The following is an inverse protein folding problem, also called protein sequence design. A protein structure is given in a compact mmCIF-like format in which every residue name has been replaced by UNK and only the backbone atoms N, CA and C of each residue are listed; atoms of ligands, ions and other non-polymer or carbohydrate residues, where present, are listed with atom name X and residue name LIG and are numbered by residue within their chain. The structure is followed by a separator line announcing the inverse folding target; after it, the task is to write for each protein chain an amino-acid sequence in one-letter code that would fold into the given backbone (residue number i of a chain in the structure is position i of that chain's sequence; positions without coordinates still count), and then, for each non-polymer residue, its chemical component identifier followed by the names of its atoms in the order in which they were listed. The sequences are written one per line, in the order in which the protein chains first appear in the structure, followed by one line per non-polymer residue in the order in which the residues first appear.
data_IF_039326377195
#
_entry.id   IF_039326377195
#
_cell.length_a   1.000
_cell.length_b   1.000
_cell.length_c   1.000
_cell.angle_alpha   90.00
_cell.angle_beta   90.00
_cell.angle_gamma   90.00
#
_symmetry.space_group_name_H-M   'P 1'
#
loop_
_entity.id
_entity.type
_entity.pdbx_description
1 polymer ?
#
# COMPACT_ATOMS: atom_id res chain seq x y z
N UNK A 1 9.98 85.53 38.80
CA UNK A 1 9.83 86.70 37.51
C UNK A 1 8.52 86.59 36.96
N UNK A 2 8.11 87.99 36.95
CA UNK A 2 7.28 88.39 35.77
C UNK A 2 6.60 88.33 34.39
N UNK A 3 6.28 87.70 33.55
CA UNK A 3 7.02 87.88 31.91
C UNK A 3 6.50 89.43 31.57
N UNK A 4 7.17 90.09 31.24
CA UNK A 4 7.08 91.29 30.79
C UNK A 4 5.97 91.33 29.18
N UNK A 5 4.63 92.62 29.70
CA UNK A 5 3.79 92.46 29.15
C UNK A 5 2.80 91.81 29.30
N UNK A 6 2.19 91.31 30.77
CA UNK A 6 1.00 90.71 31.50
C UNK A 6 0.38 92.09 32.05
N UNK A 7 -1.12 92.10 31.76
CA UNK A 7 -1.60 92.99 32.40
C UNK A 7 -1.44 93.20 33.65
N UNK A 8 -1.43 94.47 34.51
CA UNK A 8 -1.32 94.43 35.95
C UNK A 8 -2.72 93.97 36.32
N UNK A 9 -2.74 92.62 37.71
CA UNK A 9 -3.74 92.71 38.24
C UNK A 9 -4.24 94.16 38.81
N UNK A 10 -5.88 94.19 39.09
CA UNK A 10 -6.68 95.07 39.49
C UNK A 10 -6.47 95.12 40.79
N UNK A 11 -6.37 93.75 41.87
CA UNK A 11 -5.75 93.74 43.22
C UNK A 11 -4.57 92.92 43.15
N UNK A 12 -3.64 92.82 44.42
CA UNK A 12 -2.52 91.85 45.10
C UNK A 12 -3.62 90.55 45.19
N UNK A 13 -3.28 89.20 44.78
CA UNK A 13 -3.51 88.12 45.02
C UNK A 13 -3.66 88.02 46.55
N UNK A 14 -4.76 87.24 47.49
CA UNK A 14 -4.58 87.04 48.83
C UNK A 14 -3.73 85.87 49.13
N UNK A 15 -3.47 85.88 50.43
CA UNK A 15 -2.80 84.57 50.62
C UNK A 15 -3.18 83.39 50.69
N UNK A 16 -2.78 82.55 49.84
CA UNK A 16 -3.22 81.19 49.42
C UNK A 16 -4.02 81.03 48.20
N UNK A 17 -4.43 82.61 47.45
CA UNK A 17 -4.50 82.25 46.08
C UNK A 17 -3.53 81.66 44.61
N UNK A 18 -3.34 80.96 43.69
CA UNK A 18 -2.92 80.76 42.67
C UNK A 18 -2.36 82.33 42.05
N UNK A 19 -1.29 82.86 42.09
CA UNK A 19 -1.04 84.05 41.15
C UNK A 19 -1.22 84.04 39.29
N UNK A 20 -2.06 84.79 38.85
CA UNK A 20 -2.57 84.29 37.57
C UNK A 20 -1.51 84.05 36.49
N UNK A 21 -0.41 84.73 36.70
CA UNK A 21 0.93 84.10 36.38
C UNK A 21 1.56 82.72 36.70
N UNK A 22 1.36 81.63 37.04
CA UNK A 22 1.21 80.53 37.83
C UNK A 22 0.60 79.70 37.22
N UNK A 23 0.80 78.70 36.69
CA UNK A 23 -0.42 77.77 35.51
C UNK A 23 -0.38 76.49 36.68
N UNK A 24 -1.52 75.95 37.16
CA UNK A 24 -1.13 75.05 38.02
C UNK A 24 -0.89 73.99 38.16
N UNK A 25 -0.24 73.13 38.51
CA UNK A 25 0.58 71.81 38.33
C UNK A 25 -0.55 70.94 37.44
N UNK A 26 0.09 70.18 36.59
CA UNK A 26 -1.04 68.98 35.89
C UNK A 26 -1.63 67.76 36.38
N UNK A 27 -2.86 67.40 36.99
CA UNK A 27 -3.31 66.20 38.22
C UNK A 27 -2.31 64.94 37.67
N UNK A 28 -1.77 64.47 38.27
CA UNK A 28 -1.20 63.48 39.02
C UNK A 28 -1.45 61.92 37.68
N UNK A 29 -0.65 61.67 36.76
CA UNK A 29 -1.02 60.29 35.52
C UNK A 29 -2.28 59.19 36.69
N UNK A 30 -3.18 58.80 36.30
CA UNK A 30 -3.72 57.79 36.42
C UNK A 30 -3.21 56.59 36.82
N UNK A 31 -3.82 55.20 37.53
CA UNK A 31 -2.53 54.13 37.59
C UNK A 31 -3.14 53.86 36.24
N UNK A 32 -2.42 52.70 35.43
CA UNK A 32 -2.25 51.68 34.22
C UNK A 32 -2.88 51.18 34.18
N UNK A 33 -3.63 51.23 33.53
CA UNK A 33 -5.19 49.92 33.50
C UNK A 33 -4.10 48.30 33.22
N UNK A 34 -5.05 47.69 33.90
CA UNK A 34 -4.98 46.45 34.36
C UNK A 34 -4.62 45.03 32.80
N UNK A 35 -3.91 44.43 32.54
CA UNK A 35 -3.99 43.88 31.79
C UNK A 35 -5.39 42.59 31.48
N UNK A 36 -6.08 43.27 30.47
CA UNK A 36 -6.85 41.88 29.65
C UNK A 36 -6.79 40.76 29.86
N UNK A 37 -7.94 39.79 29.84
CA UNK A 37 -7.32 38.44 29.76
C UNK A 37 -6.85 37.63 28.48
N UNK A 38 -5.67 36.75 28.67
CA UNK A 38 -5.01 36.06 27.62
C UNK A 38 -5.98 35.17 27.57
N UNK A 39 -6.49 35.06 25.67
CA UNK A 39 -7.25 34.12 25.68
C UNK A 39 -6.50 33.50 24.61
N UNK A 40 -6.37 31.72 24.56
CA UNK A 40 -5.47 31.10 24.30
C UNK A 40 -6.64 30.22 23.17
N UNK A 41 -6.59 30.41 21.73
CA UNK A 41 -7.12 29.91 20.88
C UNK A 41 -6.23 28.63 20.25
N UNK A 42 -6.42 27.39 20.82
CA UNK A 42 -5.92 26.21 20.02
C UNK A 42 -6.64 26.09 18.99
N UNK A 43 -6.45 25.81 17.49
CA UNK A 43 -6.91 25.22 16.49
C UNK A 43 -6.33 24.34 16.47
N UNK A 44 -6.76 23.12 16.42
CA UNK A 44 -6.45 21.89 16.20
C UNK A 44 -7.14 21.05 14.67
N UNK A 45 -5.83 21.16 14.34
CA UNK A 45 -6.63 20.81 12.56
C UNK A 45 -6.31 18.87 13.36
N UNK A 46 -7.43 18.54 12.58
CA UNK A 46 -7.65 17.19 12.65
C UNK A 46 -7.43 16.52 11.11
N UNK A 47 -6.09 15.86 11.07
CA UNK A 47 -5.57 15.29 10.08
C UNK A 47 -6.30 13.93 9.82
N UNK A 48 -7.23 13.95 9.34
CA UNK A 48 -7.46 12.44 9.10
C UNK A 48 -6.49 11.67 8.14
N UNK A 49 -6.43 10.46 8.83
CA UNK A 49 -5.25 9.74 8.64
C UNK A 49 -5.86 8.87 7.18
N UNK A 50 -4.97 8.74 5.97
CA UNK A 50 -5.37 8.37 5.18
C UNK A 50 -6.23 7.01 5.04
N UNK A 51 -6.95 6.46 4.30
CA UNK A 51 -7.48 4.95 4.46
C UNK A 51 -6.57 4.08 4.17
N UNK A 52 -6.54 3.41 5.25
CA UNK A 52 -5.58 2.36 4.63
C UNK A 52 -6.29 1.76 3.42
N UNK A 53 -4.88 1.29 2.04
CA UNK A 53 -5.11 0.81 1.12
C UNK A 53 -6.23 -0.18 1.00
N UNK A 54 -6.86 -0.58 0.01
CA UNK A 54 -7.86 -1.73 0.21
C UNK A 54 -7.17 -3.18 0.34
N UNK A 55 -7.46 -4.43 1.10
CA UNK A 55 -6.64 -5.73 0.84
C UNK A 55 -6.52 -5.73 -0.60
N UNK A 56 -5.52 -6.33 -1.26
CA UNK A 56 -5.98 -6.82 -2.28
C UNK A 56 -6.84 -8.09 -2.60
N UNK A 57 -7.46 -8.10 -3.76
CA UNK A 57 -8.12 -8.97 -3.54
C UNK A 57 -7.84 -10.50 -3.72
N UNK A 58 -8.53 -11.38 -3.86
CA UNK A 58 -7.82 -12.84 -3.46
C UNK A 58 -7.56 -13.36 -5.37
N UNK A 59 -7.85 -12.67 -6.33
CA UNK A 59 -7.67 -12.71 -7.82
C UNK A 59 -6.40 -12.23 -8.24
N UNK A 60 -6.14 -10.67 -7.31
CA UNK A 60 -5.27 -9.82 -7.72
C UNK A 60 -3.99 -10.46 -7.00
N UNK A 61 -3.62 -10.98 -5.83
CA UNK A 61 -2.91 -11.92 -5.10
C UNK A 61 -2.48 -13.15 -6.49
N UNK A 62 -3.29 -13.85 -6.99
CA UNK A 62 -2.69 -14.99 -7.76
C UNK A 62 -2.35 -14.40 -9.08
N UNK A 63 -2.93 -13.76 -9.50
CA UNK A 63 -2.28 -13.15 -10.66
C UNK A 63 -1.11 -12.21 -10.60
N UNK A 64 -0.77 -11.32 -9.41
CA UNK A 64 0.73 -11.26 -8.67
C UNK A 64 1.56 -11.93 -8.90
N UNK A 65 1.36 -13.66 -8.06
CA UNK A 65 1.86 -14.56 -8.00
C UNK A 65 2.07 -15.10 -8.80
N UNK A 66 1.07 -15.21 -10.35
CA UNK A 66 1.14 -16.05 -11.40
C UNK A 66 2.52 -15.33 -12.36
N UNK A 67 2.36 -13.57 -12.18
CA UNK A 67 2.93 -13.21 -13.24
C UNK A 67 4.35 -12.09 -11.99
N UNK A 68 5.01 -13.55 -11.77
CA UNK A 68 6.27 -13.01 -10.89
C UNK A 68 7.61 -13.24 -11.58
N UNK A 69 8.80 -12.74 -11.78
CA UNK A 69 9.39 -13.08 -12.54
C UNK A 69 10.16 -14.54 -12.35
N UNK A 70 9.68 -14.93 -11.36
CA UNK A 70 10.15 -16.54 -10.85
C UNK A 70 9.49 -17.17 -11.81
N UNK A 71 8.09 -17.10 -12.34
CA UNK A 71 7.65 -18.20 -12.69
C UNK A 71 8.14 -18.07 -14.41
N UNK A 72 8.10 -16.78 -15.22
CA UNK A 72 8.98 -16.85 -16.55
C UNK A 72 10.50 -17.61 -15.85
N UNK A 73 10.94 -17.55 -15.11
CA UNK A 73 12.77 -18.08 -14.84
C UNK A 73 12.44 -19.75 -15.05
N UNK A 74 11.47 -20.08 -14.46
CA UNK A 74 11.02 -21.39 -13.63
C UNK A 74 10.09 -22.03 -15.01
N UNK A 75 9.33 -20.89 -16.16
CA UNK A 75 9.15 -21.82 -17.41
C UNK A 75 9.56 -22.13 -18.64
N UNK A 76 11.32 -21.10 -18.08
CA UNK A 76 12.22 -20.94 -19.36
C UNK A 76 13.22 -21.69 -18.61
N UNK A 77 13.55 -22.97 -17.54
CA UNK A 77 13.98 -23.85 -16.86
C UNK A 77 13.76 -24.88 -17.41
N UNK A 78 12.28 -25.19 -17.68
CA UNK A 78 11.13 -26.22 -17.63
C UNK A 78 11.44 -26.37 -18.90
N UNK A 79 11.32 -25.53 -20.40
CA UNK A 79 11.30 -25.92 -21.57
C UNK A 79 12.84 -25.89 -22.35
N UNK A 80 13.90 -25.47 -21.33
CA UNK A 80 14.98 -25.04 -22.05
C UNK A 80 15.76 -26.99 -21.31
N UNK A 81 16.05 -27.09 -22.75
CA UNK A 81 16.86 -29.03 -22.32
C UNK A 81 18.36 -28.85 -22.05
N UNK A 82 18.09 -28.96 -20.59
CA UNK A 82 19.47 -29.50 -19.65
C UNK A 82 19.08 -30.79 -19.44
N UNK A 83 18.08 -31.66 -19.43
CA UNK A 83 18.01 -32.97 -19.28
C UNK A 83 18.24 -34.15 -20.17
N UNK A 84 19.70 -34.18 -20.04
CA UNK A 84 20.10 -35.32 -21.15
C UNK A 84 20.17 -34.88 -22.93
N UNK A 85 19.61 -34.14 -23.31
CA UNK A 85 19.21 -33.29 -24.35
C UNK A 85 17.02 -33.08 -24.52
N UNK A 86 16.20 -33.70 -23.32
CA UNK A 86 15.46 -33.37 -23.42
C UNK A 86 14.89 -32.36 -22.23
N UNK A 87 13.99 -30.96 -22.90
CA UNK A 87 13.33 -30.32 -21.51
C UNK A 87 12.57 -31.79 -20.45
N UNK A 88 12.98 -30.58 -19.35
CA UNK A 88 11.80 -31.61 -18.03
C UNK A 88 10.55 -31.44 -18.69
N UNK A 89 9.73 -30.60 -19.72
CA UNK A 89 8.35 -30.87 -20.02
C UNK A 89 8.21 -32.15 -20.69
N UNK A 90 9.11 -32.62 -22.03
CA UNK A 90 8.66 -33.03 -22.86
C UNK A 90 9.46 -34.74 -22.10
N UNK A 91 10.01 -34.89 -21.04
CA UNK A 91 10.31 -36.17 -20.57
C UNK A 91 9.16 -36.20 -19.89
N UNK A 92 8.48 -35.37 -18.88
CA UNK A 92 7.00 -35.55 -18.23
C UNK A 92 6.28 -36.20 -19.00
N UNK A 93 5.96 -35.47 -20.22
CA UNK A 93 4.81 -35.75 -21.47
C UNK A 93 5.47 -36.94 -21.96
N UNK A 94 6.26 -36.94 -22.13
CA UNK A 94 6.94 -38.76 -22.20
C UNK A 94 6.01 -39.80 -21.02
N UNK A 95 6.16 -39.47 -20.02
CA UNK A 95 5.93 -40.79 -19.23
C UNK A 95 4.70 -40.65 -18.90
N UNK A 96 4.00 -39.18 -19.14
CA UNK A 96 2.14 -39.56 -19.01
C UNK A 96 1.69 -40.07 -20.10
N UNK A 97 2.25 -40.26 -21.36
CA UNK A 97 2.03 -40.61 -22.70
C UNK A 97 2.51 -42.08 -22.79
N UNK A 98 2.98 -42.93 -21.97
CA UNK A 98 3.51 -44.34 -21.80
C UNK A 98 2.55 -44.62 -20.61
N UNK A 99 1.99 -43.71 -19.56
CA UNK A 99 1.04 -43.89 -18.25
C UNK A 99 -0.31 -44.13 -18.99
N UNK A 100 -0.53 -43.31 -19.83
CA UNK A 100 -1.80 -43.13 -20.85
C UNK A 100 -1.81 -44.91 -21.62
N UNK A 101 -0.87 -45.48 -22.04
CA UNK A 101 -1.18 -46.47 -23.15
C UNK A 101 -1.04 -47.76 -22.42
N UNK A 102 -0.24 -47.56 -20.82
CA UNK A 102 -0.10 -48.94 -20.49
C UNK A 102 -0.97 -49.20 -19.02
N UNK A 103 -1.25 -48.06 -18.51
CA UNK A 103 -2.26 -47.98 -17.18
C UNK A 103 -3.34 -47.06 -18.49
N UNK A 104 -3.78 -46.93 -18.99
CA UNK A 104 -4.84 -46.55 -19.29
C UNK A 104 -5.38 -44.84 -18.98
N UNK A 105 -6.16 -44.29 -19.58
CA UNK A 105 -6.76 -42.58 -19.49
C UNK A 105 -6.74 -42.11 -18.14
N UNK A 106 -7.39 -43.42 -17.75
CA UNK A 106 -7.92 -42.50 -15.88
C UNK A 106 -6.62 -42.62 -15.37
N UNK A 107 -5.74 -43.35 -15.28
CA UNK A 107 -4.65 -43.46 -14.19
C UNK A 107 -3.37 -42.47 -14.83
N UNK A 108 -3.28 -41.95 -16.21
CA UNK A 108 -2.36 -40.48 -16.40
C UNK A 108 -3.24 -39.25 -15.97
N UNK A 109 -4.26 -39.45 -16.12
CA UNK A 109 -5.08 -38.16 -15.31
C UNK A 109 -5.20 -38.13 -13.89
N UNK A 110 -4.95 -39.49 -13.22
CA UNK A 110 -4.59 -39.00 -11.28
C UNK A 110 -3.15 -38.61 -11.48
N UNK A 111 -2.62 -39.49 -12.30
CA UNK A 111 -0.63 -38.90 -12.18
C UNK A 111 -0.80 -37.55 -12.72
N UNK A 112 -1.30 -36.55 -13.17
CA UNK A 112 -1.19 -35.89 -13.48
C UNK A 112 -1.70 -34.74 -12.38
N UNK A 113 -3.23 -34.96 -12.29
CA UNK A 113 -3.73 -33.97 -10.98
C UNK A 113 -2.94 -34.21 -9.56
N UNK A 114 -2.44 -35.53 -9.21
CA UNK A 114 -1.58 -35.63 -8.10
C UNK A 114 -0.62 -34.84 -8.10
N UNK A 115 0.34 -34.99 -9.38
CA UNK A 115 2.07 -34.27 -9.35
C UNK A 115 1.83 -32.52 -9.09
N UNK A 116 0.69 -32.05 -10.34
CA UNK A 116 0.38 -30.84 -10.29
C UNK A 116 -0.19 -30.63 -8.17
N UNK A 117 -1.42 -30.76 -8.00
CA UNK A 117 -1.54 -30.59 -6.68
C UNK A 117 -0.54 -30.74 -5.90
N UNK A 118 0.30 -31.67 -5.55
CA UNK A 118 1.84 -31.81 -4.57
C UNK A 118 2.33 -30.56 -4.92
N UNK A 119 2.75 -30.38 -6.75
CA UNK A 119 3.95 -29.08 -6.49
C UNK A 119 3.30 -27.87 -6.28
N UNK A 120 2.13 -27.52 -6.28
CA UNK A 120 1.64 -26.17 -6.06
C UNK A 120 1.17 -26.40 -3.98
N UNK A 121 1.28 -27.51 -3.70
CA UNK A 121 1.31 -27.47 -1.96
C UNK A 121 2.59 -27.35 -1.82
N UNK A 122 3.67 -27.77 -2.31
CA UNK A 122 4.59 -27.40 -2.23
C UNK A 122 5.00 -25.98 -2.48
N UNK A 123 4.75 -25.64 -3.25
CA UNK A 123 4.95 -23.87 -3.55
C UNK A 123 4.32 -23.14 -2.77
N UNK A 124 3.18 -23.49 -2.17
CA UNK A 124 3.05 -22.92 -1.30
C UNK A 124 3.60 -23.10 -0.37
N UNK A 125 3.85 -24.07 0.52
CA UNK A 125 4.99 -24.28 1.67
C UNK A 125 6.45 -23.88 1.86
N UNK A 126 7.03 -23.89 0.43
CA UNK A 126 7.99 -23.48 0.85
C UNK A 126 8.75 -22.34 -0.34
N UNK A 127 7.84 -21.75 -0.63
CA UNK A 127 8.06 -20.08 -1.49
C UNK A 127 9.69 -20.71 -2.67
N UNK A 128 10.36 -21.75 -2.99
CA UNK A 128 11.03 -21.86 -3.01
C UNK A 128 10.63 -22.15 -4.96
N UNK A 129 12.02 -21.77 -5.94
CA UNK A 129 11.61 -21.45 -7.05
C UNK A 129 11.82 -23.57 -7.79
N UNK A 130 12.09 -24.10 -7.22
CA UNK A 130 11.97 -25.65 -7.64
C UNK A 130 10.80 -26.30 -7.85
N UNK A 131 9.89 -25.38 -6.85
CA UNK A 131 8.21 -26.67 -6.70
C UNK A 131 7.78 -25.57 -7.73
N UNK A 132 8.15 -24.06 -8.31
CA UNK A 132 7.78 -23.76 -9.26
C UNK A 132 7.58 -23.96 -10.46
N UNK A 133 8.42 -24.79 -10.81
CA UNK A 133 9.49 -25.59 -12.06
C UNK A 133 8.77 -27.07 -11.83
N UNK A 134 8.57 -27.50 -11.38
CA UNK A 134 7.74 -29.01 -11.29
C UNK A 134 6.34 -28.64 -11.37
N UNK A 135 5.64 -27.37 -11.10
CA UNK A 135 4.44 -27.02 -11.31
C UNK A 135 4.49 -26.91 -12.82
N UNK A 136 5.20 -25.80 -13.02
CA UNK A 136 4.84 -25.76 -14.55
C UNK A 136 5.48 -26.67 -15.72
N UNK A 137 6.09 -27.66 -15.23
CA UNK A 137 6.51 -28.63 -15.86
C UNK A 137 5.48 -29.91 -16.22
N UNK A 138 4.78 -30.08 -14.69
CA UNK A 138 3.73 -30.91 -14.49
C UNK A 138 2.38 -30.10 -15.47
N UNK A 139 2.09 -28.70 -15.52
CA UNK A 139 1.03 -28.42 -15.97
C UNK A 139 1.72 -28.62 -17.55
N UNK A 140 2.28 -27.67 -18.27
CA UNK A 140 2.35 -27.91 -19.38
C UNK A 140 2.76 -29.13 -20.24
N UNK A 141 3.30 -30.14 -19.55
CA UNK A 141 3.63 -31.26 -20.41
C UNK A 141 2.40 -32.47 -20.37
N UNK A 142 1.33 -31.96 -19.14
CA UNK A 142 0.26 -32.53 -19.29
C UNK A 142 -0.75 -31.87 -20.23
N UNK A 143 -0.51 -30.68 -20.69
CA UNK A 143 -1.13 -30.22 -21.99
C UNK A 143 -0.83 -31.07 -23.43
N UNK A 144 0.25 -31.60 -23.29
CA UNK A 144 0.76 -32.27 -24.41
C UNK A 144 0.28 -33.68 -24.39
N UNK A 145 -0.01 -33.92 -23.70
CA UNK A 145 -0.29 -35.81 -23.11
C UNK A 145 -1.52 -35.80 -22.98
N UNK A 146 -2.33 -34.80 -22.50
CA UNK A 146 -3.70 -34.85 -22.01
C UNK A 146 -4.35 -34.68 -23.29
N UNK A 147 -5.92 -34.77 -24.30
CA UNK A 147 -6.53 -34.12 -25.13
C UNK A 147 -7.28 -33.58 -24.00
N UNK A 148 -7.53 -32.54 -24.25
CA UNK A 148 -8.79 -31.40 -23.27
C UNK A 148 -10.21 -31.85 -23.74
N UNK A 149 -10.27 -32.33 -24.76
CA UNK A 149 -11.99 -33.06 -25.46
C UNK A 149 -12.00 -33.95 -24.49
N UNK A 150 -11.05 -35.22 -24.18
CA UNK A 150 -11.31 -36.54 -23.35
C UNK A 150 -12.07 -36.12 -22.63
N UNK A 151 -11.91 -34.96 -21.73
CA UNK A 151 -13.04 -34.97 -20.68
C UNK A 151 -14.74 -34.55 -20.74
N UNK A 152 -14.32 -33.42 -21.87
CA UNK A 152 -15.65 -32.96 -22.57
C UNK A 152 -16.55 -34.11 -22.97
N UNK A 153 -15.53 -34.78 -23.87
CA UNK A 153 -16.26 -36.40 -24.38
C UNK A 153 -16.77 -37.13 -23.70
N UNK A 154 -16.41 -37.53 -22.21
CA UNK A 154 -16.68 -38.38 -21.35
C UNK A 154 -17.79 -37.67 -20.73
N UNK A 155 -18.16 -36.45 -20.73
CA UNK A 155 -19.14 -35.45 -20.12
C UNK A 155 -19.95 -35.30 -20.72
N UNK A 156 -20.12 -35.32 -21.97
CA UNK A 156 -21.18 -34.63 -23.34
C UNK A 156 -21.51 -35.79 -24.05
N UNK A 157 -20.83 -37.34 -23.98
CA UNK A 157 -20.52 -38.53 -25.01
C UNK A 157 -20.65 -38.39 -26.49
N UNK A 158 -20.08 -36.82 -26.85
CA UNK A 158 -20.47 -36.59 -28.32
C UNK A 158 -18.73 -36.78 -28.23
N UNK A 159 -18.38 -37.49 -29.81
CA UNK A 159 -16.67 -37.54 -30.18
C UNK A 159 -16.99 -36.47 -31.43
N UNK A 160 -15.30 -35.72 -31.47
CA UNK A 160 -15.37 -34.97 -33.06
C UNK A 160 -15.25 -36.47 -33.78
#
# INVERSE_FOLDING_TARGET
MIPAGAPLPARSPEPGEVPPWREPPPPPPGPPAAPGPIVHRVQVELVFPEPDPDPPGLLSRLWDWLCDWRLLTAVTAAVVPWMAGDSPVTAWAHTLAECRTEAGTTAAYVLAISAAGGAWALDRHTGRWFPRLLLVTAVIGSTGAISLFDPITALTGVSP
#
